data_IF_859936110702
#
_entry.id   IF_859936110702
#
_cell.length_a   1.000
_cell.length_b   1.000
_cell.length_c   1.000
_cell.angle_alpha   90.00
_cell.angle_beta   90.00
_cell.angle_gamma   90.00
#
_symmetry.space_group_name_H-M   'P 1'
#
loop_
_entity.id
_entity.type
_entity.pdbx_description
1 polymer ?
#
# COMPACT_ATOMS: atom_id res chain seq x y z
N UNK A 1 27.70 -3.35 7.07
CA UNK A 1 26.55 -3.28 6.83
C UNK A 1 25.91 -1.92 7.50
N UNK A 2 26.41 -1.46 8.58
CA UNK A 2 26.09 -0.38 9.53
C UNK A 2 26.34 0.76 8.68
N UNK A 3 27.66 1.23 7.85
CA UNK A 3 27.41 2.03 6.90
C UNK A 3 26.31 2.43 6.18
N UNK A 4 25.70 1.14 5.51
CA UNK A 4 25.21 1.12 4.37
C UNK A 4 23.46 2.37 4.32
N UNK A 5 23.24 1.26 6.00
CA UNK A 5 22.08 1.24 7.01
C UNK A 5 22.05 3.03 7.38
N UNK A 6 23.36 3.57 7.95
CA UNK A 6 23.52 4.94 8.18
C UNK A 6 23.19 5.63 7.00
N UNK A 7 23.68 5.77 5.74
CA UNK A 7 24.07 6.03 4.76
C UNK A 7 22.35 6.24 4.18
N UNK A 8 21.80 5.32 4.02
CA UNK A 8 19.70 5.65 4.04
C UNK A 8 19.63 6.38 4.86
N UNK A 9 19.48 5.81 5.93
CA UNK A 9 18.89 6.76 7.30
C UNK A 9 18.61 7.74 6.95
N UNK A 10 20.44 8.91 6.91
CA UNK A 10 20.85 9.71 6.77
C UNK A 10 20.43 10.67 5.22
N UNK A 11 20.16 9.85 4.13
CA UNK A 11 19.47 10.22 3.08
C UNK A 11 17.59 10.26 3.12
N UNK A 12 17.26 9.59 3.79
CA UNK A 12 15.44 9.78 3.96
C UNK A 12 15.59 10.91 4.87
N UNK A 13 16.16 10.95 5.75
CA UNK A 13 15.92 12.45 6.65
C UNK A 13 16.52 13.50 5.89
N UNK A 14 17.57 13.64 5.00
CA UNK A 14 17.54 14.71 4.39
C UNK A 14 16.19 14.62 3.17
N UNK A 15 15.76 13.91 2.47
CA UNK A 15 14.51 13.65 1.56
C UNK A 15 13.13 14.29 2.33
N UNK A 16 13.16 13.63 3.45
CA UNK A 16 12.27 14.54 4.65
C UNK A 16 12.20 15.96 4.79
N UNK A 17 13.26 16.23 5.07
CA UNK A 17 13.59 17.86 5.71
C UNK A 17 13.24 18.94 4.10
N UNK A 18 13.63 18.08 2.91
CA UNK A 18 13.29 18.79 1.35
C UNK A 18 11.90 18.55 1.20
N UNK A 19 11.42 17.73 1.23
CA UNK A 19 9.58 17.53 1.55
C UNK A 19 8.75 18.44 2.34
N UNK A 20 9.66 18.58 3.35
CA UNK A 20 8.94 19.68 4.34
C UNK A 20 8.59 21.15 3.74
N UNK A 21 10.16 21.22 3.33
CA UNK A 21 10.60 22.98 2.95
C UNK A 21 9.72 22.79 1.53
N UNK A 22 9.37 22.10 0.62
CA UNK A 22 8.87 22.13 -0.84
C UNK A 22 6.76 22.07 -0.18
N UNK A 23 6.47 21.60 0.67
CA UNK A 23 4.81 21.62 1.14
C UNK A 23 4.68 22.73 1.77
N UNK A 24 5.63 23.65 2.24
CA UNK A 24 5.01 24.56 3.32
C UNK A 24 4.83 25.67 2.99
N UNK A 25 4.14 26.82 3.41
CA UNK A 25 4.43 27.89 2.71
C UNK A 25 5.50 28.81 2.79
N UNK A 26 6.17 29.34 1.75
CA UNK A 26 7.25 30.39 1.66
C UNK A 26 6.74 31.51 2.06
N UNK A 27 6.28 31.74 3.70
CA UNK A 27 6.17 32.83 4.21
C UNK A 27 6.60 32.97 5.82
N UNK A 28 6.43 33.97 6.53
CA UNK A 28 6.32 34.21 7.92
C UNK A 28 5.32 33.38 8.09
N UNK A 29 5.36 32.91 9.83
CA UNK A 29 4.39 32.54 9.98
C UNK A 29 2.93 33.19 10.36
N UNK A 30 1.99 32.45 10.04
CA UNK A 30 0.92 33.32 10.08
C UNK A 30 -0.28 32.20 11.28
N UNK A 31 -0.70 33.03 12.23
CA UNK A 31 -1.66 32.13 13.53
C UNK A 31 -2.76 32.10 12.93
N UNK A 32 -3.57 33.27 12.07
CA UNK A 32 -4.92 33.20 11.87
C UNK A 32 -5.35 32.25 10.70
N UNK A 33 -6.24 31.87 11.23
CA UNK A 33 -6.90 30.52 9.95
C UNK A 33 -7.60 31.94 8.24
N UNK A 34 -7.87 32.66 8.32
CA UNK A 34 -8.12 33.83 7.08
C UNK A 34 -6.83 34.32 6.53
N UNK A 35 -5.76 34.53 8.05
CA UNK A 35 -4.67 35.14 7.22
C UNK A 35 -3.85 34.40 6.21
N UNK A 36 -3.84 32.74 6.76
CA UNK A 36 -3.06 31.83 6.14
C UNK A 36 -3.85 31.21 4.76
N UNK A 37 -5.68 31.05 5.00
CA UNK A 37 -6.14 30.91 3.82
C UNK A 37 -5.80 31.78 2.28
N UNK A 38 -5.49 33.44 3.05
CA UNK A 38 -5.48 34.25 2.18
C UNK A 38 -4.26 34.22 1.80
N UNK A 39 -3.32 33.32 1.67
CA UNK A 39 -2.29 32.75 1.04
C UNK A 39 -2.42 31.48 -0.41
N UNK A 40 -3.45 30.98 -0.38
CA UNK A 40 -3.61 30.35 -1.08
C UNK A 40 -4.01 31.11 -2.09
N UNK A 41 -4.00 30.41 -3.90
CA UNK A 41 -4.75 30.84 -4.70
C UNK A 41 -6.12 30.89 -4.54
N UNK A 42 -7.50 31.84 -5.37
CA UNK A 42 -8.67 31.86 -5.83
C UNK A 42 -8.69 30.60 -6.09
N UNK A 43 -8.18 29.26 -6.93
CA UNK A 43 -8.51 28.22 -7.47
C UNK A 43 -8.16 26.85 -5.96
N UNK A 44 -7.60 27.20 -5.37
CA UNK A 44 -7.44 26.28 -4.44
C UNK A 44 -8.20 26.35 -3.38
N UNK A 45 -8.25 27.86 -3.25
CA UNK A 45 -9.32 28.08 -2.27
C UNK A 45 -10.66 27.67 -2.44
N UNK A 46 -11.21 27.61 -3.93
CA UNK A 46 -12.42 26.57 -4.49
C UNK A 46 -11.91 25.18 -4.66
N UNK A 47 -10.95 24.73 -4.55
CA UNK A 47 -10.77 23.33 -4.25
C UNK A 47 -11.50 23.00 -2.96
N UNK A 48 -10.81 23.88 -2.20
CA UNK A 48 -11.22 23.27 -0.66
C UNK A 48 -12.59 23.39 -0.04
N UNK A 49 -12.70 25.10 -0.83
CA UNK A 49 -14.88 24.92 -0.53
C UNK A 49 -15.60 23.80 -1.62
N UNK A 50 -15.38 23.00 -2.37
CA UNK A 50 -15.57 21.92 -2.87
C UNK A 50 -15.59 21.16 -2.01
N UNK A 51 -14.28 20.55 -1.31
CA UNK A 51 -14.21 19.22 -0.71
C UNK A 51 -15.73 19.88 0.83
N UNK A 52 -15.29 20.89 1.53
CA UNK A 52 -16.35 21.42 2.33
C UNK A 52 -17.94 21.21 1.30
N UNK A 53 -18.25 21.32 0.51
CA UNK A 53 -19.59 21.15 -0.03
C UNK A 53 -20.21 22.85 -0.21
N UNK A 54 -19.08 23.78 -0.21
CA UNK A 54 -19.98 25.16 0.32
C UNK A 54 -20.57 25.68 -0.62
N UNK A 55 -22.18 25.91 -0.67
CA UNK A 55 -22.94 26.43 -1.63
C UNK A 55 -22.84 27.86 -1.92
N UNK A 56 -22.51 27.77 -3.61
CA UNK A 56 -22.89 29.49 -4.29
C UNK A 56 -20.95 29.52 -4.33
N UNK A 57 -19.94 28.99 -3.73
CA UNK A 57 -18.39 28.81 -3.70
C UNK A 57 -18.52 29.34 -5.42
N UNK A 58 -19.30 29.23 -6.69
CA UNK A 58 -18.54 29.14 -7.94
C UNK A 58 -18.78 30.60 -8.11
N UNK A 59 -19.69 31.52 -7.33
CA UNK A 59 -19.92 33.42 -7.36
C UNK A 59 -19.18 33.98 -6.79
N UNK A 60 -18.39 33.28 -5.87
CA UNK A 60 -17.40 33.88 -4.63
C UNK A 60 -16.26 34.67 -5.11
N UNK A 61 -15.96 35.54 -5.28
CA UNK A 61 -14.22 36.34 -5.33
C UNK A 61 -13.83 35.46 -4.22
N UNK A 62 -12.08 35.82 -4.24
CA UNK A 62 -11.63 35.19 -3.14
C UNK A 62 -11.83 35.43 -1.51
N UNK A 63 -11.59 36.83 -0.99
CA UNK A 63 -12.07 36.99 0.13
C UNK A 63 -13.18 36.33 0.61
N UNK A 64 -14.45 36.27 -0.39
CA UNK A 64 -15.62 35.54 -0.10
C UNK A 64 -15.31 33.83 0.11
N UNK A 65 -14.56 33.56 -0.49
CA UNK A 65 -13.90 31.90 -0.17
C UNK A 65 -13.15 31.91 0.82
N UNK A 66 -12.26 32.75 1.08
CA UNK A 66 -11.51 32.68 2.46
C UNK A 66 -12.45 32.76 3.56
N UNK A 67 -13.39 33.72 3.72
CA UNK A 67 -14.34 32.99 5.23
C UNK A 67 -15.21 32.07 4.95
N UNK A 68 -15.59 31.67 3.83
CA UNK A 68 -16.79 30.99 3.98
C UNK A 68 -15.89 29.04 3.94
N UNK A 69 -14.14 29.24 3.49
CA UNK A 69 -13.64 28.07 4.12
C UNK A 69 -13.16 28.27 5.43
N UNK A 70 -13.23 29.42 6.01
CA UNK A 70 -12.99 29.60 7.31
C UNK A 70 -13.95 29.52 8.13
N UNK A 71 -14.80 29.28 7.88
CA UNK A 71 -16.05 29.29 8.61
C UNK A 71 -16.60 27.85 8.42
N UNK A 72 -16.40 27.31 7.46
CA UNK A 72 -16.46 26.13 7.24
C UNK A 72 -15.89 24.59 8.15
N UNK A 73 -14.28 25.22 8.04
CA UNK A 73 -13.18 24.84 8.91
C UNK A 73 -13.51 24.70 10.39
N UNK A 74 -13.85 25.72 10.71
CA UNK A 74 -14.43 25.74 12.01
C UNK A 74 -15.98 25.34 12.52
N UNK A 75 -16.65 24.69 11.46
CA UNK A 75 -17.74 24.80 12.33
C UNK A 75 -17.89 23.09 12.78
N UNK A 76 -18.28 23.12 14.11
CA UNK A 76 -18.56 21.52 14.90
C UNK A 76 -18.00 20.19 14.24
N UNK A 77 -19.73 20.15 13.48
CA UNK A 77 -19.54 19.00 12.68
C UNK A 77 -18.24 18.36 11.64
N UNK A 78 -17.86 19.36 10.58
CA UNK A 78 -17.00 19.29 10.07
C UNK A 78 -15.59 18.88 10.85
N UNK A 79 -15.45 20.14 11.98
CA UNK A 79 -14.10 19.81 12.89
C UNK A 79 -14.50 18.15 13.32
N UNK A 80 -15.26 17.97 14.10
CA UNK A 80 -15.35 16.38 14.34
C UNK A 80 -15.02 15.48 13.11
N UNK A 81 -15.74 15.88 12.00
CA UNK A 81 -15.69 14.93 11.18
C UNK A 81 -14.29 14.68 10.59
N UNK A 82 -13.39 15.26 10.41
CA UNK A 82 -11.78 15.55 9.95
C UNK A 82 -10.66 15.35 11.16
N UNK A 83 -11.48 15.22 12.13
CA UNK A 83 -10.42 15.04 13.51
C UNK A 83 -10.75 12.94 13.11
N UNK A 84 -11.86 12.51 12.83
CA UNK A 84 -12.06 10.74 13.04
C UNK A 84 -11.78 10.51 11.62
N UNK A 85 -11.11 11.34 10.93
CA UNK A 85 -10.45 10.83 9.75
C UNK A 85 -9.01 10.21 9.99
N UNK A 86 -8.18 11.58 10.60
CA UNK A 86 -6.64 10.81 11.26
C UNK A 86 -6.31 9.70 11.57
N UNK A 87 -5.39 9.00 10.61
CA UNK A 87 -4.95 7.91 11.61
C UNK A 87 -4.10 8.08 12.82
N UNK A 88 -3.83 6.96 13.91
CA UNK A 88 -3.38 7.23 15.11
C UNK A 88 -2.09 8.19 15.38
N UNK A 89 -0.89 8.49 14.16
CA UNK A 89 0.07 8.33 13.59
C UNK A 89 -0.36 10.34 14.09
N UNK A 90 -1.28 10.58 12.63
CA UNK A 90 -1.61 11.78 12.56
C UNK A 90 -2.47 12.46 13.41
N UNK A 91 -3.27 11.67 14.28
CA UNK A 91 -4.05 12.41 15.42
C UNK A 91 -2.73 12.65 16.50
N UNK A 92 -2.01 11.94 16.59
CA UNK A 92 -1.08 12.17 17.64
C UNK A 92 -0.17 13.21 17.59
N UNK A 93 0.38 13.81 16.13
CA UNK A 93 0.87 14.71 15.95
C UNK A 93 0.15 16.36 15.62
N UNK A 94 -1.28 15.99 15.01
CA UNK A 94 -2.22 17.30 15.59
C UNK A 94 -2.17 17.31 16.90
N UNK A 95 -2.44 16.48 18.18
CA UNK A 95 -2.35 16.71 19.68
C UNK A 95 -1.03 17.44 19.90
N UNK A 96 0.06 17.16 19.09
CA UNK A 96 1.76 17.54 19.26
C UNK A 96 1.33 19.30 19.10
N UNK A 97 1.06 19.60 17.96
CA UNK A 97 0.73 20.79 17.57
C UNK A 97 -0.20 21.82 18.05
N UNK A 98 -0.98 21.23 18.30
CA UNK A 98 -2.44 21.78 18.66
C UNK A 98 -2.05 22.30 20.58
N UNK A 99 -1.36 21.48 20.92
CA UNK A 99 -0.94 21.93 22.78
C UNK A 99 0.28 22.57 22.36
N UNK A 100 1.36 22.87 21.26
CA UNK A 100 2.22 23.88 21.40
C UNK A 100 1.41 25.33 20.77
N UNK A 101 2.22 26.34 20.83
CA UNK A 101 2.63 27.70 20.53
C UNK A 101 2.60 27.74 18.94
N UNK A 102 4.09 26.84 18.92
CA UNK A 102 4.06 26.85 17.00
C UNK A 102 5.10 25.85 18.04
N UNK A 103 5.54 24.89 16.73
CA UNK A 103 6.34 23.52 16.57
C UNK A 103 7.16 23.61 15.34
N UNK A 104 8.67 23.57 15.98
CA UNK A 104 9.46 24.13 14.62
C UNK A 104 10.11 22.32 14.83
N UNK A 105 10.26 21.56 13.57
CA UNK A 105 10.97 20.66 13.66
C UNK A 105 10.65 20.72 11.88
N UNK A 106 11.51 20.07 11.14
CA UNK A 106 12.05 19.74 9.71
C UNK A 106 12.08 18.31 9.25
N UNK A 107 12.01 17.02 10.53
CA UNK A 107 12.52 16.16 10.52
C UNK A 107 10.79 15.25 10.10
N UNK A 108 9.69 15.82 10.77
CA UNK A 108 8.94 15.13 10.74
C UNK A 108 7.93 14.52 9.04
N UNK A 109 7.76 12.99 8.69
CA UNK A 109 7.27 12.66 7.77
C UNK A 109 5.94 13.04 7.14
N UNK A 110 6.12 13.91 6.01
CA UNK A 110 4.68 14.54 5.56
C UNK A 110 3.12 13.45 5.61
N UNK A 111 3.13 12.34 5.91
CA UNK A 111 2.27 11.47 6.18
C UNK A 111 1.66 11.49 7.04
N UNK A 112 2.20 11.97 8.44
CA UNK A 112 1.88 12.75 9.65
C UNK A 112 1.05 14.20 9.77
N UNK A 113 0.92 14.90 8.67
CA UNK A 113 0.35 16.36 8.59
C UNK A 113 -0.33 16.38 7.32
N UNK A 114 0.16 15.66 6.36
CA UNK A 114 -0.43 16.40 5.32
C UNK A 114 -1.91 15.90 5.27
N UNK A 115 -2.58 15.28 5.65
CA UNK A 115 -3.96 14.74 5.58
C UNK A 115 -4.81 15.86 6.59
N UNK A 116 -3.76 15.97 7.64
CA UNK A 116 -4.69 17.79 8.47
C UNK A 116 -4.38 18.60 7.93
N UNK A 117 -3.37 19.10 6.83
CA UNK A 117 -3.55 19.96 6.15
C UNK A 117 -4.40 19.72 5.07
N UNK A 118 -4.60 19.17 4.82
CA UNK A 118 -5.83 18.79 3.30
C UNK A 118 -7.43 19.71 4.03
N UNK A 119 -7.58 19.19 5.78
CA UNK A 119 -8.66 19.67 5.70
C UNK A 119 -8.45 21.26 6.28
N UNK A 120 -7.61 21.64 6.45
CA UNK A 120 -6.98 22.91 7.10
C UNK A 120 -6.89 23.56 8.85
N UNK A 121 -6.53 21.92 9.30
CA UNK A 121 -6.04 21.98 10.66
C UNK A 121 -5.07 22.13 10.94
N UNK A 122 -3.82 21.84 10.35
CA UNK A 122 -2.46 22.27 10.42
C UNK A 122 -1.77 22.71 9.07
N UNK A 123 -0.98 23.80 9.23
CA UNK A 123 -0.61 24.70 8.25
C UNK A 123 0.96 24.70 8.87
N UNK A 124 1.98 24.33 7.41
CA UNK A 124 3.60 24.37 7.80
C UNK A 124 3.90 25.32 6.90
N UNK A 125 4.48 26.35 7.42
CA UNK A 125 5.52 27.67 7.15
C UNK A 125 7.16 27.35 6.58
N UNK A 126 7.77 27.65 6.10
CA UNK A 126 8.89 28.00 5.83
C UNK A 126 9.45 29.22 5.62
N UNK A 127 10.81 29.68 7.45
CA UNK A 127 10.95 30.60 7.02
C UNK A 127 12.28 30.88 7.97
N UNK A 128 13.31 31.38 7.42
CA UNK A 128 14.54 31.81 7.85
C UNK A 128 15.27 30.36 8.16
N UNK A 129 15.14 29.60 7.17
CA UNK A 129 15.73 28.44 7.24
C UNK A 129 14.78 27.10 8.48
N UNK A 130 13.62 27.39 8.83
CA UNK A 130 13.46 26.88 9.96
C UNK A 130 11.62 26.41 9.05
N UNK A 131 11.22 25.35 9.76
CA UNK A 131 9.63 24.83 9.03
C UNK A 131 9.37 24.84 10.46
N UNK A 132 7.92 25.24 10.51
CA UNK A 132 7.13 25.22 11.55
C UNK A 132 5.98 25.44 11.45
N UNK A 133 5.39 23.86 11.81
CA UNK A 133 3.84 24.05 12.31
C UNK A 133 2.81 24.86 13.37
N UNK A 134 1.75 24.93 12.61
CA UNK A 134 0.54 25.88 13.70
C UNK A 134 -0.38 25.13 13.47
N UNK A 135 -1.54 25.08 14.84
CA UNK A 135 -2.98 24.70 14.48
C UNK A 135 -3.08 26.65 14.62
N UNK A 136 -4.03 26.59 13.72
CA UNK A 136 -4.71 28.29 13.67
C UNK A 136 -5.24 28.28 15.12
N UNK A 137 -5.73 29.86 15.16
CA UNK A 137 -6.14 30.57 16.71
C UNK A 137 -7.31 30.17 16.47
N UNK A 138 -8.32 30.41 15.28
CA UNK A 138 -9.84 29.73 15.19
C UNK A 138 -10.04 28.64 15.15
N UNK A 139 -9.16 27.48 14.70
CA UNK A 139 -9.23 25.86 14.91
C UNK A 139 -8.65 25.64 16.15
N UNK A 140 -8.07 25.96 17.05
CA UNK A 140 -7.61 26.04 18.53
C UNK A 140 -8.90 26.19 19.23
N UNK A 141 -9.61 27.21 19.06
CA UNK A 141 -10.67 28.15 19.71
C UNK A 141 -11.96 26.96 19.02
N UNK A 142 -12.29 26.46 18.09
CA UNK A 142 -13.10 25.59 17.77
C UNK A 142 -13.05 24.19 18.70
N UNK A 143 -11.77 23.49 18.19
CA UNK A 143 -10.85 22.40 19.13
C UNK A 143 -11.91 22.50 20.51
N UNK A 144 -11.31 23.47 21.07
CA UNK A 144 -11.55 23.41 22.52
C UNK A 144 -12.77 23.49 22.85
N UNK A 145 -14.06 23.38 22.39
CA UNK A 145 -15.22 23.07 22.58
C UNK A 145 -15.96 22.31 22.04
N UNK A 146 -15.04 21.22 21.43
CA UNK A 146 -15.20 19.65 21.42
C UNK A 146 -14.95 18.57 22.91
N UNK A 147 -15.96 17.79 23.06
CA UNK A 147 -15.35 16.76 24.00
C UNK A 147 -14.03 15.81 23.41
N UNK A 148 -13.01 16.25 23.47
CA UNK A 148 -11.84 15.36 22.65
C UNK A 148 -11.58 14.23 23.12
N UNK A 149 -11.89 13.78 24.60
CA UNK A 149 -11.58 12.35 25.34
C UNK A 149 -13.08 11.81 24.44
N UNK A 150 -14.05 12.62 24.78
CA UNK A 150 -15.26 11.25 23.98
C UNK A 150 -14.90 10.91 22.46
N UNK A 151 -14.12 12.45 21.53
CA UNK A 151 -14.02 12.14 20.10
C UNK A 151 -12.87 11.17 19.80
N UNK A 152 -12.11 11.08 21.08
CA UNK A 152 -10.97 10.07 20.85
C UNK A 152 -11.26 9.03 20.95
N UNK A 153 -12.08 8.58 21.85
CA UNK A 153 -13.32 7.04 22.09
C UNK A 153 -13.97 6.43 20.75
N UNK A 154 -14.33 7.60 20.09
CA UNK A 154 -15.05 6.99 19.09
C UNK A 154 -14.23 6.56 17.72
N UNK A 155 -13.18 8.21 17.83
CA UNK A 155 -11.74 7.32 16.49
C UNK A 155 -11.26 6.87 16.74
N UNK A 156 -10.80 6.03 18.45
CA UNK A 156 -10.41 4.55 18.38
C UNK A 156 -10.90 3.74 17.90
N UNK A 157 -12.47 3.77 18.28
CA UNK A 157 -13.07 2.26 17.89
C UNK A 157 -13.82 2.59 16.22
N UNK A 158 -13.55 3.84 15.78
CA UNK A 158 -13.20 4.13 14.59
C UNK A 158 -12.32 3.25 13.50
N UNK A 159 -11.25 3.57 14.19
CA UNK A 159 -9.62 2.75 13.44
C UNK A 159 -9.89 1.62 13.68
N UNK A 160 -10.37 1.12 14.16
CA UNK A 160 -9.83 -0.46 14.84
C UNK A 160 -11.21 -0.83 13.58
N UNK A 161 -12.54 -0.57 13.16
CA UNK A 161 -13.05 -1.17 12.03
C UNK A 161 -12.47 -1.13 11.23
N UNK A 162 -11.74 0.08 10.78
CA UNK A 162 -10.92 0.35 9.25
C UNK A 162 -9.74 -0.48 9.53
N UNK A 163 -9.06 -0.64 10.67
CA UNK A 163 -8.16 -1.72 11.00
C UNK A 163 -8.71 -3.54 9.87
N UNK A 164 -10.09 -3.71 10.66
CA UNK A 164 -10.63 -4.95 10.24
C UNK A 164 -10.84 -4.50 8.76
N UNK A 165 -11.37 -3.88 8.24
CA UNK A 165 -11.50 -3.53 6.86
C UNK A 165 -10.67 -3.80 6.31
N UNK A 166 -9.17 -2.93 6.33
CA UNK A 166 -7.83 -3.77 5.35
C UNK A 166 -7.56 -4.46 5.58
N UNK A 167 -7.75 -5.02 6.92
CA UNK A 167 -7.40 -6.44 6.68
C UNK A 167 -8.07 -7.68 6.48
N UNK A 168 -9.51 -7.73 6.28
CA UNK A 168 -9.84 -8.74 4.86
C UNK A 168 -10.15 -7.98 3.88
N UNK A 169 -9.66 -6.90 3.11
CA UNK A 169 -9.37 -6.56 1.87
C UNK A 169 -8.19 -7.26 1.78
N UNK A 170 -6.90 -7.15 2.33
CA UNK A 170 -5.73 -7.40 1.86
C UNK A 170 -5.93 -9.17 1.84
N UNK A 171 -6.98 -9.62 3.00
CA UNK A 171 -6.99 -11.36 3.00
C UNK A 171 -8.07 -11.74 1.74
N UNK A 172 -9.07 -11.24 1.31
CA UNK A 172 -9.62 -11.53 0.27
C UNK A 172 -10.03 -10.92 -1.28
N UNK A 173 -9.22 -9.72 -0.68
CA UNK A 173 -9.52 -9.08 -2.21
C UNK A 173 -10.81 -8.17 -2.10
N UNK A 174 -12.06 -9.12 -1.83
CA UNK A 174 -13.31 -8.65 -2.10
C UNK A 174 -14.43 -9.20 -1.08
N UNK A 175 -14.69 -8.64 -0.22
CA UNK A 175 -16.29 -9.37 0.82
C UNK A 175 -16.98 -8.27 0.67
N UNK A 176 -18.22 -8.99 1.69
CA UNK A 176 -19.94 -8.45 1.60
C UNK A 176 -19.44 -7.98 3.32
N UNK A 177 -19.99 -6.27 3.59
CA UNK A 177 -20.40 -5.84 4.51
C UNK A 177 -20.60 -7.02 6.10
N UNK A 178 -21.77 -7.69 5.66
CA UNK A 178 -21.89 -8.60 6.84
C UNK A 178 -20.85 -9.77 6.96
N UNK A 179 -19.67 -10.36 6.09
CA UNK A 179 -18.76 -11.07 6.74
C UNK A 179 -17.88 -10.04 7.72
N UNK A 180 -17.78 -8.88 7.61
CA UNK A 180 -16.83 -7.81 8.02
C UNK A 180 -17.46 -7.61 9.76
N UNK A 181 -19.09 -7.93 9.63
CA UNK A 181 -19.89 -7.92 11.34
C UNK A 181 -19.36 -9.04 11.94
N UNK A 182 -19.45 -9.77 11.21
CA UNK A 182 -19.89 -11.41 11.72
C UNK A 182 -17.94 -11.59 12.48
N UNK A 183 -17.35 -11.48 11.36
CA UNK A 183 -15.78 -11.71 11.78
C UNK A 183 -15.64 -10.98 13.22
N UNK A 184 -15.75 -9.57 12.86
CA UNK A 184 -15.43 -8.71 13.59
C UNK A 184 -16.44 -8.83 15.57
N UNK A 185 -17.87 -9.21 15.28
CA UNK A 185 -18.40 -9.67 16.55
C UNK A 185 -17.76 -10.54 16.92
N UNK A 186 -17.19 -11.93 16.06
CA UNK A 186 -17.02 -13.34 16.51
C UNK A 186 -15.74 -12.65 17.91
N UNK A 187 -15.28 -11.20 17.74
CA UNK A 187 -13.28 -11.37 18.09
C UNK A 187 -13.46 -9.98 18.75
N UNK A 188 -14.23 -9.65 19.16
CA UNK A 188 -14.50 -8.22 20.15
C UNK A 188 -16.06 -8.07 20.41
N UNK A 189 -15.56 -7.58 21.92
CA UNK A 189 -16.51 -7.60 23.02
C UNK A 189 -17.83 -6.51 22.58
N UNK A 190 -17.86 -5.22 22.21
CA UNK A 190 -18.60 -4.30 21.13
C UNK A 190 -18.52 -4.40 20.19
N UNK A 191 -19.98 -5.00 20.18
CA UNK A 191 -20.67 -5.56 18.38
C UNK A 191 -20.88 -4.31 17.30
N UNK A 192 -20.52 -4.45 16.70
CA UNK A 192 -20.09 -3.56 15.46
C UNK A 192 -21.70 -3.61 14.54
N UNK A 193 -22.52 -2.34 14.45
CA UNK A 193 -24.19 -2.76 13.84
C UNK A 193 -23.53 -2.32 12.73
N UNK A 194 -24.39 -2.80 11.67
CA UNK A 194 -24.82 -2.41 10.00
C UNK A 194 -24.69 -0.82 9.99
N UNK A 195 -25.74 -0.15 10.74
CA UNK A 195 -25.20 1.26 10.58
C UNK A 195 -23.69 1.98 11.02
N UNK A 196 -23.54 1.40 11.88
CA UNK A 196 -22.12 1.93 12.46
C UNK A 196 -20.86 1.28 11.63
N UNK A 197 -21.20 0.44 10.79
CA UNK A 197 -20.58 0.77 9.70
C UNK A 197 -20.34 1.56 8.45
N UNK A 198 -21.39 1.33 7.55
CA UNK A 198 -21.77 1.75 6.84
C UNK A 198 -21.52 3.61 7.36
N UNK A 199 -21.97 4.05 8.61
CA UNK A 199 -21.45 5.38 8.34
C UNK A 199 -20.13 5.71 8.96
N UNK A 200 -18.86 4.63 9.34
CA UNK A 200 -17.27 4.55 9.34
C UNK A 200 -17.23 4.40 7.42
N UNK A 201 -17.72 4.00 7.02
CA UNK A 201 -17.41 3.53 5.83
C UNK A 201 -17.57 5.00 4.99
N UNK A 202 -18.76 5.13 5.13
CA UNK A 202 -18.94 6.74 4.55
C UNK A 202 -17.64 8.19 4.59
N UNK A 203 -17.33 7.67 6.05
CA UNK A 203 -16.88 8.61 6.70
C UNK A 203 -15.16 8.47 5.51
N UNK A 204 -14.81 7.66 5.74
CA UNK A 204 -13.20 6.68 5.10
C UNK A 204 -13.32 6.70 3.37
N UNK A 205 -14.19 6.52 2.52
CA UNK A 205 -14.38 6.42 1.28
C UNK A 205 -14.37 7.75 0.50
N UNK A 206 -14.41 8.86 1.08
CA UNK A 206 -14.09 10.31 0.95
C UNK A 206 -12.70 9.80 1.16
N UNK A 207 -11.55 9.75 2.35
CA UNK A 207 -10.42 9.78 2.00
C UNK A 207 -9.65 8.89 1.27
N UNK A 208 -8.67 8.90 0.91
CA UNK A 208 -7.48 8.68 0.40
C UNK A 208 -7.19 7.16 0.77
N UNK A 209 -8.03 6.07 0.68
CA UNK A 209 -8.46 4.55 1.20
C UNK A 209 -7.24 3.90 0.45
N UNK A 210 -7.45 2.51 0.48
CA UNK A 210 -7.06 1.28 0.06
C UNK A 210 -7.90 0.16 -0.54
N UNK A 211 -8.90 0.63 -0.30
CA UNK A 211 -10.32 0.08 -0.55
C UNK A 211 -11.44 0.55 -0.86
N UNK A 212 -12.78 0.81 -1.29
CA UNK A 212 -13.67 1.02 -2.13
C UNK A 212 -14.81 0.49 -1.84
N UNK A 213 -15.76 0.61 -2.59
CA UNK A 213 -17.58 -0.52 -2.98
C UNK A 213 -17.75 -0.25 -3.79
N UNK A 214 -17.97 -1.50 -4.80
CA UNK A 214 -17.91 -2.34 -5.85
C UNK A 214 -19.06 -3.14 -5.81
N UNK A 215 -20.64 -2.40 -6.62
CA UNK A 215 -21.98 -2.97 -6.03
C UNK A 215 -22.02 -3.12 -4.36
N UNK A 216 -22.28 -4.38 -3.95
CA UNK A 216 -22.47 -4.82 -2.01
C UNK A 216 -21.36 -4.76 -1.42
N UNK A 217 -20.01 -5.08 -2.59
CA UNK A 217 -18.82 -5.70 -1.73
C UNK A 217 -17.65 -4.46 -1.54
N UNK A 218 -17.10 -4.62 -0.32
CA UNK A 218 -16.09 -3.93 -0.01
C UNK A 218 -14.60 -4.35 -0.92
N UNK A 219 -14.18 -3.63 -1.68
CA UNK A 219 -13.43 -4.29 -2.43
C UNK A 219 -11.84 -3.08 -2.29
N UNK A 220 -10.48 -4.03 -2.66
CA UNK A 220 -8.97 -3.85 -2.58
C UNK A 220 -9.44 -2.58 -4.02
N UNK A 221 -8.70 -1.43 -4.04
CA UNK A 221 -9.32 0.32 -4.43
C UNK A 221 -8.65 -0.81 -6.14
N UNK A 222 -7.48 -1.73 -5.59
CA UNK A 222 -7.10 -2.17 -7.27
C UNK A 222 -8.41 -2.64 -8.31
N UNK A 223 -9.60 -2.71 -7.86
CA UNK A 223 -10.73 -3.53 -8.33
C UNK A 223 -11.46 -2.17 -8.91
N UNK A 224 -10.76 -0.93 -8.60
CA UNK A 224 -11.89 0.70 -8.90
C UNK A 224 -10.62 1.32 -9.27
N UNK A 225 -9.58 1.46 -9.08
CA UNK A 225 -8.76 2.29 -9.57
C UNK A 225 -8.17 2.65 -11.01
N UNK A 226 -8.87 2.09 -12.35
CA UNK A 226 -8.39 1.89 -13.77
C UNK A 226 -9.79 1.73 -14.35
N UNK A 227 -8.82 0.72 -15.44
CA UNK A 227 -9.65 0.72 -16.97
C UNK A 227 -10.43 -0.62 -16.72
N UNK A 228 -11.85 -0.63 -17.63
CA UNK A 228 -12.75 -1.32 -17.94
C UNK A 228 -12.53 -3.13 -17.50
N UNK A 229 -11.17 -3.25 -17.86
CA UNK A 229 -9.96 -4.30 -18.02
C UNK A 229 -10.20 -4.93 -16.16
N UNK A 230 -9.96 -3.98 -15.41
CA UNK A 230 -9.87 -4.29 -13.83
C UNK A 230 -11.24 -4.53 -13.25
N UNK A 231 -12.06 -4.21 -13.93
CA UNK A 231 -13.64 -4.48 -13.45
C UNK A 231 -13.94 -6.44 -13.88
N UNK A 232 -13.25 -6.73 -14.59
CA UNK A 232 -13.33 -8.52 -15.40
C UNK A 232 -12.40 -8.83 -14.35
N UNK A 233 -11.06 -8.67 -13.60
CA UNK A 233 -10.50 -9.07 -12.56
C UNK A 233 -11.23 -9.66 -11.25
N UNK A 234 -12.22 -8.01 -11.14
CA UNK A 234 -13.26 -8.72 -9.89
C UNK A 234 -14.10 -9.84 -9.99
N UNK A 235 -14.77 -9.67 -11.07
CA UNK A 235 -15.82 -10.85 -11.78
C UNK A 235 -14.80 -12.07 -11.53
N UNK A 236 -13.79 -12.46 -11.82
CA UNK A 236 -12.96 -13.31 -12.03
C UNK A 236 -12.15 -13.90 -10.34
N UNK A 237 -12.25 -12.82 -9.46
CA UNK A 237 -12.02 -13.05 -8.47
C UNK A 237 -12.75 -13.95 -7.32
N UNK A 238 -14.18 -13.41 -7.82
CA UNK A 238 -15.46 -13.96 -6.98
C UNK A 238 -15.94 -15.18 -7.27
N UNK A 239 -15.92 -15.64 -9.08
CA UNK A 239 -15.59 -17.47 -9.61
C UNK A 239 -15.09 -17.71 -8.99
N UNK A 240 -13.54 -17.72 -8.68
CA UNK A 240 -12.56 -18.28 -8.45
C UNK A 240 -13.20 -18.75 -6.90
N UNK A 241 -13.31 -17.61 -6.22
CA UNK A 241 -13.80 -17.72 -4.45
C UNK A 241 -14.74 -18.48 -4.42
N UNK A 242 -15.78 -18.67 -5.17
CA UNK A 242 -17.42 -19.26 -5.19
C UNK A 242 -17.18 -20.84 -4.77
N UNK A 243 -18.02 -20.57 -3.75
CA UNK A 243 -17.78 -21.58 -2.25
C UNK A 243 -16.79 -22.37 -1.56
N UNK A 244 -15.81 -21.57 -1.78
CA UNK A 244 -14.76 -21.40 -0.94
C UNK A 244 -15.45 -20.75 0.85
N UNK A 245 -14.91 -22.12 1.89
CA UNK A 245 -14.89 -20.97 2.95
C UNK A 245 -13.79 -19.68 3.28
N UNK A 246 -14.00 -18.84 4.52
CA UNK A 246 -12.85 -17.45 4.80
C UNK A 246 -12.23 -18.46 5.56
N UNK A 247 -10.60 -17.55 5.20
CA UNK A 247 -9.89 -18.56 6.41
C UNK A 247 -9.90 -17.05 7.26
N UNK A 248 -10.35 -17.40 8.81
CA UNK A 248 -10.33 -16.35 9.70
C UNK A 248 -9.41 -16.47 10.79
N UNK A 249 -8.14 -16.12 10.93
CA UNK A 249 -7.32 -16.14 11.91
C UNK A 249 -7.73 -15.17 13.15
N UNK A 250 -6.83 -15.24 14.17
CA UNK A 250 -7.33 -14.98 15.80
C UNK A 250 -6.85 -13.58 15.33
N UNK A 251 -7.36 -12.87 16.00
CA UNK A 251 -7.51 -11.16 16.03
C UNK A 251 -6.65 -10.61 16.03
N UNK A 252 -5.39 -11.07 16.65
CA UNK A 252 -4.32 -10.30 16.64
C UNK A 252 -3.72 -10.44 15.77
N UNK A 253 -3.47 -11.72 14.87
CA UNK A 253 -2.61 -12.09 13.76
C UNK A 253 -3.68 -11.55 12.38
N UNK A 254 -4.89 -11.75 12.60
CA UNK A 254 -5.94 -10.94 11.52
C UNK A 254 -5.35 -9.16 11.46
N UNK A 255 -5.20 -8.47 12.07
CA UNK A 255 -4.83 -7.20 12.79
C UNK A 255 -3.24 -6.96 11.90
N UNK A 256 -2.58 -7.80 12.08
CA UNK A 256 -1.56 -7.46 10.54
C UNK A 256 -1.58 -7.61 9.81
N UNK A 257 -2.66 -8.25 9.23
CA UNK A 257 -2.82 -7.73 7.53
C UNK A 257 -3.65 -6.57 7.59
N UNK A 258 -4.00 -5.50 8.14
CA UNK A 258 -3.90 -4.20 8.02
C UNK A 258 -3.32 -3.23 7.61
N UNK A 259 -1.97 -3.37 7.76
CA UNK A 259 -0.49 -2.97 6.69
C UNK A 259 -0.54 -3.49 5.92
N UNK A 260 -0.10 -2.93 4.67
CA UNK A 260 0.11 -2.71 3.15
C UNK A 260 1.10 -3.38 3.41
N UNK A 261 2.53 -3.52 4.26
CA UNK A 261 3.64 -4.03 3.59
C UNK A 261 3.98 -4.77 4.69
N UNK A 262 2.79 -5.34 5.35
CA UNK A 262 2.60 -7.12 5.91
C UNK A 262 2.20 -8.54 5.16
N UNK A 263 3.25 -9.11 5.24
CA UNK A 263 3.40 -10.18 4.79
C UNK A 263 4.10 -11.71 5.86
N UNK A 264 3.34 -12.78 5.91
CA UNK A 264 4.26 -13.37 6.87
C UNK A 264 5.50 -14.52 5.94
N UNK A 265 6.67 -13.76 6.49
CA UNK A 265 7.71 -14.68 6.30
C UNK A 265 7.90 -16.01 6.71
N UNK A 266 7.77 -16.75 5.94
CA UNK A 266 7.26 -18.13 6.05
C UNK A 266 8.64 -18.71 5.89
N UNK A 267 8.85 -20.18 6.15
CA UNK A 267 10.20 -21.05 6.18
C UNK A 267 9.99 -21.37 4.47
N UNK A 268 9.34 -21.02 4.04
CA UNK A 268 9.29 -21.11 2.66
C UNK A 268 10.29 -20.50 1.28
N UNK A 269 9.64 -19.20 2.20
CA UNK A 269 10.41 -17.68 1.66
C UNK A 269 11.73 -17.82 2.14
N UNK A 270 12.00 -17.81 3.73
CA UNK A 270 13.32 -18.23 4.06
C UNK A 270 14.27 -19.43 3.60
N UNK A 271 13.87 -20.34 2.95
CA UNK A 271 14.37 -21.14 2.00
C UNK A 271 14.84 -20.68 0.51
N UNK A 272 13.78 -19.70 -0.04
CA UNK A 272 14.27 -18.94 -1.48
C UNK A 272 14.89 -18.24 -1.10
N UNK A 273 15.15 -17.40 -0.09
CA UNK A 273 15.94 -16.27 0.36
C UNK A 273 17.50 -17.01 0.55
N UNK A 274 17.36 -18.16 1.27
CA UNK A 274 18.73 -18.96 1.64
C UNK A 274 19.00 -19.24 1.28
N UNK A 275 18.52 -19.87 -0.69
CA UNK A 275 19.20 -19.88 -2.05
C UNK A 275 19.70 -19.37 -3.13
N UNK A 276 18.81 -17.98 -2.95
CA UNK A 276 19.56 -17.15 -3.86
C UNK A 276 20.63 -16.42 -3.19
N UNK A 277 20.89 -16.27 -2.07
CA UNK A 277 21.76 -15.77 -1.80
C UNK A 277 23.47 -16.69 -1.69
N UNK A 278 23.14 -17.86 -1.32
CA UNK A 278 24.38 -18.78 -1.70
C UNK A 278 24.46 -18.88 -3.11
N UNK A 279 23.47 -19.55 -3.87
CA UNK A 279 23.80 -19.92 -5.28
C UNK A 279 23.47 -18.95 -6.54
N UNK A 280 22.89 -17.79 -6.18
CA UNK A 280 22.75 -16.50 -7.45
C UNK A 280 23.49 -15.13 -7.06
N UNK A 281 24.48 -14.88 -6.50
CA UNK A 281 25.03 -13.80 -6.19
C UNK A 281 24.36 -12.62 -6.26
N UNK A 282 23.05 -12.55 -5.79
CA UNK A 282 22.41 -11.13 -4.94
C UNK A 282 23.35 -10.98 -3.62
N UNK A 283 23.30 -9.77 -3.35
CA UNK A 283 23.51 -8.91 -2.31
C UNK A 283 22.30 -8.74 -1.50
N UNK A 284 22.60 -9.22 -0.02
CA UNK A 284 21.46 -9.19 0.91
C UNK A 284 20.26 -8.45 1.10
N UNK A 285 20.32 -6.99 0.56
CA UNK A 285 19.61 -5.91 0.44
C UNK A 285 18.60 -6.15 -0.91
N UNK A 286 19.10 -6.59 -1.68
CA UNK A 286 18.77 -6.69 -2.97
C UNK A 286 17.80 -8.32 -3.48
N UNK A 287 18.12 -8.83 -2.43
CA UNK A 287 17.78 -10.45 -2.54
C UNK A 287 16.28 -10.18 -1.59
N UNK A 288 16.35 -9.43 -0.55
CA UNK A 288 15.20 -9.05 0.36
C UNK A 288 13.98 -8.37 -0.42
N UNK A 289 14.71 -7.23 -0.86
CA UNK A 289 13.59 -6.54 -2.12
C UNK A 289 13.04 -7.45 -2.97
N UNK A 290 13.84 -8.66 -3.54
CA UNK A 290 13.33 -10.14 -4.53
C UNK A 290 12.70 -10.51 -3.69
N UNK A 291 12.81 -10.71 -2.44
CA UNK A 291 11.59 -12.22 -1.78
C UNK A 291 10.70 -11.23 -1.70
N UNK A 292 10.26 -9.71 -1.30
CA UNK A 292 9.02 -8.80 -0.90
C UNK A 292 8.54 -9.38 -2.52
N UNK A 293 8.94 -8.82 -3.71
CA UNK A 293 8.18 -8.91 -4.60
C UNK A 293 7.99 -10.43 -5.13
N UNK A 294 8.69 -11.10 -4.82
CA UNK A 294 8.54 -12.70 -4.98
C UNK A 294 6.73 -12.81 -4.28
N UNK A 295 7.14 -12.81 -2.88
CA UNK A 295 5.75 -13.22 -2.36
C UNK A 295 4.50 -12.17 -2.77
N UNK A 296 4.63 -10.69 -3.13
CA UNK A 296 3.88 -10.26 -3.66
C UNK A 296 3.62 -10.66 -4.75
N UNK A 297 4.18 -11.55 -5.77
CA UNK A 297 3.17 -11.60 -7.12
C UNK A 297 3.18 -13.18 -6.92
N UNK A 298 3.13 -14.04 -5.97
CA UNK A 298 2.15 -14.99 -5.56
C UNK A 298 1.20 -14.45 -4.89
N UNK A 299 0.76 -13.53 -3.85
CA UNK A 299 -0.29 -12.91 -3.63
C UNK A 299 -1.45 -12.43 -4.65
N UNK A 300 -0.66 -11.93 -5.34
CA UNK A 300 -1.69 -11.61 -6.46
C UNK A 300 -1.98 -12.33 -7.52
N UNK A 301 -1.82 -13.35 -7.27
CA UNK A 301 -1.34 -14.50 -8.10
C UNK A 301 -1.27 -14.77 -9.79
N UNK A 302 -0.31 -13.98 -9.78
CA UNK A 302 0.71 -13.83 -11.01
C UNK A 302 1.39 -15.38 -11.50
N UNK A 303 1.31 -15.29 -12.88
CA UNK A 303 2.24 -16.48 -13.58
C UNK A 303 3.85 -16.45 -13.32
N UNK A 304 4.07 -17.20 -12.89
CA UNK A 304 5.38 -17.95 -12.60
C UNK A 304 6.87 -16.92 -13.72
N UNK A 305 6.37 -16.57 -14.75
CA UNK A 305 7.20 -15.76 -15.71
C UNK A 305 7.22 -14.59 -15.31
N UNK A 306 6.19 -13.94 -14.60
CA UNK A 306 6.09 -12.54 -14.11
C UNK A 306 7.40 -12.41 -12.67
N UNK A 307 7.36 -14.05 -11.78
CA UNK A 307 8.47 -13.56 -11.06
C UNK A 307 9.68 -13.93 -11.46
N UNK A 308 10.07 -14.36 -12.60
CA UNK A 308 11.55 -14.75 -12.98
C UNK A 308 11.68 -13.57 -13.65
N UNK A 309 10.47 -12.30 -14.56
CA UNK A 309 11.50 -10.89 -14.40
C UNK A 309 11.50 -10.12 -13.38
N UNK A 310 11.37 -10.56 -12.27
CA UNK A 310 12.19 -9.50 -11.11
C UNK A 310 13.34 -10.27 -10.89
N UNK A 311 13.91 -11.17 -11.31
CA UNK A 311 15.29 -11.67 -10.98
C UNK A 311 16.03 -11.34 -12.51
N UNK A 312 15.60 -10.92 -13.42
CA UNK A 312 16.01 -9.88 -14.46
C UNK A 312 16.52 -8.70 -14.40
N UNK A 313 15.23 -7.86 -13.87
CA UNK A 313 15.17 -6.22 -13.66
C UNK A 313 16.65 -5.98 -12.55
N UNK A 314 16.62 -7.39 -11.55
CA UNK A 314 17.37 -7.01 -10.70
C UNK A 314 18.75 -7.49 -10.90
N UNK A 315 18.98 -8.19 -12.28
CA UNK A 315 20.11 -8.59 -12.68
C UNK A 315 20.65 -10.09 -11.83
N UNK A 316 19.98 -10.67 -11.68
CA UNK A 316 20.42 -12.37 -10.89
C UNK A 316 20.06 -12.61 -11.84
N UNK A 317 21.13 -13.34 -12.19
CA UNK A 317 21.31 -14.37 -13.73
C UNK A 317 21.53 -16.26 -12.82
N UNK A 318 20.77 -17.07 -13.87
CA UNK A 318 21.11 -18.12 -13.45
C UNK A 318 22.44 -18.51 -14.90
N UNK A 319 23.21 -18.81 -14.36
CA UNK A 319 24.46 -19.55 -14.75
C UNK A 319 24.45 -21.16 -15.85
N UNK A 320 23.18 -21.67 -15.19
CA UNK A 320 23.05 -23.04 -15.69
C UNK A 320 21.93 -23.83 -15.38
N UNK A 321 20.90 -24.33 -16.21
CA UNK A 321 19.70 -25.22 -15.93
C UNK A 321 19.67 -25.97 -14.39
N UNK A 322 20.51 -25.94 -14.24
CA UNK A 322 20.37 -27.11 -12.67
C UNK A 322 19.62 -25.86 -11.68
N UNK A 323 20.05 -24.93 -11.66
CA UNK A 323 19.89 -23.65 -10.83
C UNK A 323 18.49 -23.26 -11.17
N UNK A 324 17.94 -23.48 -12.67
CA UNK A 324 16.37 -23.23 -12.70
C UNK A 324 15.73 -24.44 -12.30
N UNK A 325 15.90 -25.68 -12.46
CA UNK A 325 15.70 -26.97 -12.04
C UNK A 325 15.38 -27.16 -10.47
N UNK A 326 16.29 -26.56 -9.87
CA UNK A 326 16.08 -26.40 -8.05
C UNK A 326 15.39 -24.99 -7.71
N UNK A 327 15.52 -23.67 -8.32
CA UNK A 327 14.54 -22.79 -7.76
C UNK A 327 12.89 -22.38 -7.98
N UNK A 328 12.58 -23.45 -9.03
CA UNK A 328 11.03 -23.44 -9.74
C UNK A 328 11.03 -24.19 -8.39
N UNK A 329 10.85 -25.32 -7.63
CA UNK A 329 10.36 -26.03 -6.84
C UNK A 329 10.26 -25.07 -5.30
N UNK A 330 11.14 -24.23 -5.40
CA UNK A 330 11.07 -23.19 -4.06
C UNK A 330 10.22 -22.08 -4.24
N UNK A 331 10.27 -22.11 -5.70
CA UNK A 331 9.00 -20.71 -5.83
C UNK A 331 7.94 -21.11 -6.10
N UNK A 332 7.31 -22.47 -6.01
CA UNK A 332 6.14 -23.31 -5.82
C UNK A 332 6.22 -23.24 -4.85
N UNK A 333 6.45 -23.82 -3.89
CA UNK A 333 6.53 -24.09 -2.34
C UNK A 333 5.83 -22.59 -1.98
N UNK A 334 6.32 -21.76 -2.17
CA UNK A 334 6.42 -20.17 -1.28
C UNK A 334 4.75 -20.00 -2.02
N UNK A 335 4.55 -19.99 -3.34
CA UNK A 335 3.46 -20.17 -3.72
C UNK A 335 2.02 -20.80 -2.91
N UNK A 336 2.66 -21.96 -2.74
CA UNK A 336 1.19 -23.05 -2.28
C UNK A 336 1.37 -22.42 -0.80
N UNK A 337 2.04 -22.05 0.03
CA UNK A 337 2.29 -21.46 0.99
C UNK A 337 1.69 -19.89 1.46
N UNK A 338 1.11 -18.93 0.29
CA UNK A 338 0.60 -17.72 0.21
C UNK A 338 -0.32 -17.87 0.58
N UNK A 339 -1.21 -16.60 1.04
CA UNK A 339 -2.52 -16.83 1.05
C UNK A 339 -3.06 -15.95 0.17
N UNK A 340 -4.00 -16.57 -0.60
CA UNK A 340 -4.64 -15.99 -1.69
C UNK A 340 -5.88 -15.94 -2.08
N UNK A 341 -6.18 -14.62 -2.13
CA UNK A 341 -7.72 -13.85 -2.26
C UNK A 341 -8.29 -14.84 -2.52
N UNK A 342 -8.06 -15.48 -3.92
CA UNK A 342 -9.22 -16.13 -4.84
C UNK A 342 -9.28 -17.64 -3.98
N UNK A 343 -8.95 -17.89 -2.97
CA UNK A 343 -8.81 -18.62 -1.57
C UNK A 343 -9.47 -18.51 -0.70
N UNK A 344 -10.01 -17.09 -0.66
CA UNK A 344 -10.86 -16.72 0.71
C UNK A 344 -10.03 -16.10 1.26
N UNK A 345 -8.36 -16.14 1.98
CA UNK A 345 -6.92 -16.11 2.49
C UNK A 345 -6.64 -17.53 3.53
N UNK A 346 -7.25 -18.67 2.79
CA UNK A 346 -6.47 -19.57 2.61
C UNK A 346 -5.33 -19.54 1.61
N UNK A 347 -4.28 -20.46 2.07
CA UNK A 347 -2.87 -21.21 1.38
C UNK A 347 -3.88 -22.31 0.61
N UNK A 348 -3.06 -22.20 -0.66
CA UNK A 348 -3.45 -23.41 -1.83
C UNK A 348 -3.58 -24.93 -0.99
N UNK A 349 -2.17 -24.93 0.10
CA UNK A 349 -2.29 -26.50 0.67
C UNK A 349 -2.89 -26.48 1.80
N UNK A 350 -3.44 -25.07 2.72
CA UNK A 350 -4.60 -25.35 3.29
C UNK A 350 -5.69 -25.67 3.26
N UNK A 351 -6.64 -24.88 1.81
CA UNK A 351 -7.33 -25.45 1.14
C UNK A 351 -7.63 -26.82 0.61
N UNK A 352 -6.21 -27.19 0.11
CA UNK A 352 -6.72 -29.02 -0.39
C UNK A 352 -6.86 -29.56 0.89
N UNK A 353 -6.40 -29.53 1.55
CA UNK A 353 -6.12 -30.16 3.16
C UNK A 353 -8.02 -30.09 3.52
N UNK A 354 -8.61 -29.74 3.15
CA UNK A 354 -10.13 -29.12 3.89
C UNK A 354 -11.08 -29.23 3.19
N UNK A 355 -10.59 -29.18 1.91
CA UNK A 355 -11.77 -29.08 0.30
C UNK A 355 -11.36 -30.78 0.06
N UNK A 356 -10.79 -31.49 0.49
CA UNK A 356 -10.07 -32.77 -0.53
C UNK A 356 -9.65 -32.42 -2.05
N UNK A 357 -9.99 -31.29 -2.48
CA UNK A 357 -9.61 -30.77 -3.94
C UNK A 357 -8.10 -30.88 -4.15
N UNK A 358 -7.65 -30.56 -5.14
CA UNK A 358 -6.18 -30.34 -5.61
C UNK A 358 -6.04 -29.01 -5.96
N UNK A 359 -6.04 -27.61 -4.92
CA UNK A 359 -5.75 -26.41 -5.02
C UNK A 359 -4.36 -26.14 -5.32
N UNK A 360 -3.31 -26.76 -5.21
CA UNK A 360 -1.99 -26.75 -5.47
C UNK A 360 -1.93 -25.92 -6.97
N UNK A 361 -1.03 -25.01 -6.63
CA UNK A 361 -0.34 -24.68 -7.82
C UNK A 361 0.52 -25.69 -8.38
N UNK A 362 0.24 -26.06 -9.51
CA UNK A 362 1.44 -27.10 -9.98
C UNK A 362 1.84 -26.03 -11.38
N UNK A 363 3.12 -25.99 -11.99
CA UNK A 363 3.36 -25.48 -13.30
C UNK A 363 2.98 -26.06 -14.41
N UNK A 364 2.32 -26.44 -14.76
CA UNK A 364 1.67 -27.36 -15.61
C UNK A 364 1.26 -26.88 -16.75
N UNK A 365 0.88 -25.27 -16.88
CA UNK A 365 1.44 -24.48 -17.68
C UNK A 365 2.96 -24.59 -18.34
N UNK A 366 2.58 -25.56 -19.85
CA UNK A 366 4.43 -25.08 -20.55
C UNK A 366 4.78 -24.42 -20.34
N UNK A 367 5.93 -24.34 -19.47
CA UNK A 367 7.33 -23.36 -20.37
C UNK A 367 7.03 -24.22 -21.78
N UNK A 368 6.52 -22.98 -22.32
CA UNK A 368 7.22 -22.46 -23.69
C UNK A 368 8.69 -22.36 -23.94
N UNK A 369 9.69 -22.87 -23.59
CA UNK A 369 11.01 -22.88 -23.74
C UNK A 369 10.97 -22.92 -25.14
N UNK A 370 10.39 -21.95 -25.59
CA UNK A 370 10.84 -21.80 -27.02
C UNK A 370 12.06 -21.38 -27.86
N UNK A 371 12.92 -21.99 -27.71
CA UNK A 371 14.21 -22.57 -28.06
C UNK A 371 14.60 -21.07 -28.99
N UNK A 372 14.53 -19.65 -28.91
CA UNK A 372 14.62 -18.51 -29.50
C UNK A 372 14.16 -16.96 -29.08
N UNK A 373 14.11 -17.24 -27.96
CA UNK A 373 13.30 -15.76 -27.37
C UNK A 373 13.42 -15.99 -25.74
N UNK A 374 13.80 -15.60 -24.61
CA UNK A 374 14.40 -15.43 -23.68
C UNK A 374 13.27 -14.79 -22.82
N UNK A 375 12.91 -15.67 -21.70
CA UNK A 375 12.08 -15.11 -20.45
C UNK A 375 12.70 -15.48 -19.41
N UNK A 376 13.77 -16.55 -19.22
CA UNK A 376 14.71 -16.53 -18.26
C UNK A 376 16.08 -16.22 -18.39
N UNK A 377 16.44 -15.02 -17.19
CA UNK A 377 17.97 -14.65 -17.27
C UNK A 377 18.87 -15.51 -17.62
N UNK A 378 19.58 -15.85 -18.03
CA UNK A 378 20.57 -16.79 -18.21
C UNK A 378 21.43 -16.23 -18.51
N UNK A 379 22.50 -16.12 -17.88
CA UNK A 379 23.78 -15.70 -18.13
C UNK A 379 25.08 -16.68 -19.03
N UNK A 380 25.12 -15.70 -20.42
CA UNK A 380 25.84 -16.38 -21.94
C UNK A 380 27.23 -16.73 -20.81
N UNK A 381 27.75 -17.92 -20.53
CA UNK A 381 28.80 -18.43 -20.17
C UNK A 381 29.39 -19.03 -21.44
N UNK A 382 30.21 -17.77 -22.36
CA UNK A 382 31.29 -18.29 -23.56
C UNK A 382 30.78 -16.83 -24.51
N UNK A 383 32.13 -16.75 -24.96
CA UNK A 383 32.59 -15.96 -26.60
C UNK A 383 31.11 -16.07 -27.45
N UNK A 384 30.66 -15.09 -27.90
CA UNK A 384 30.04 -15.17 -28.86
C UNK A 384 30.11 -16.15 -30.25
N UNK A 385 30.15 -17.34 -30.36
CA UNK A 385 30.22 -18.13 -31.41
C UNK A 385 30.04 -18.04 -32.84
N UNK A 386 30.74 -17.43 -33.70
CA UNK A 386 30.57 -17.20 -34.63
C UNK A 386 29.74 -17.75 -36.21
N UNK A 387 28.80 -17.78 -36.72
CA UNK A 387 28.67 -18.59 -37.57
C UNK A 387 29.05 -19.18 -38.67
N UNK A 388 30.45 -18.94 -38.57
CA UNK A 388 31.72 -19.71 -39.15
C UNK A 388 32.89 -20.22 -38.11
N UNK A 389 32.59 -20.39 -36.74
CA UNK A 389 33.58 -20.72 -35.96
C UNK A 389 33.25 -22.46 -35.98
N UNK A 390 34.23 -22.93 -35.53
CA UNK A 390 34.29 -24.93 -35.49
C UNK A 390 33.20 -24.87 -34.75
N UNK A 391 31.98 -26.13 -35.05
CA UNK A 391 30.93 -26.15 -33.85
C UNK A 391 31.41 -27.20 -32.15
N UNK A 392 30.32 -26.82 -31.61
CA UNK A 392 31.01 -27.01 -30.15
C UNK A 392 30.78 -28.65 -30.14
N UNK A 393 30.00 -29.21 -30.88
CA UNK A 393 29.43 -30.58 -30.93
C UNK A 393 30.87 -31.44 -30.94
N UNK A 394 31.96 -30.92 -31.90
CA UNK A 394 32.96 -31.53 -32.02
C UNK A 394 32.75 -32.40 -33.53
N UNK A 395 31.80 -32.53 -34.11
CA UNK A 395 31.47 -32.67 -35.70
C UNK A 395 32.76 -32.43 -36.64
N UNK A 396 33.57 -31.24 -36.42
CA UNK A 396 34.74 -30.87 -37.05
C UNK A 396 33.81 -29.70 -38.44
N UNK A 397 32.38 -29.63 -38.45
CA UNK A 397 31.81 -28.39 -39.23
C UNK A 397 32.26 -27.25 -38.82
N UNK A 398 31.49 -25.93 -39.59
CA UNK A 398 31.20 -24.61 -39.37
C UNK A 398 29.92 -24.64 -38.61
N UNK A 399 29.74 -23.74 -37.25
CA UNK A 399 28.20 -23.75 -36.46
C UNK A 399 27.26 -23.80 -37.33
N UNK A 400 27.30 -22.50 -38.48
CA UNK A 400 25.52 -22.22 -39.31
C UNK A 400 25.67 -24.08 -40.59
N UNK A 401 26.70 -25.02 -40.27
CA UNK A 401 26.23 -26.17 -41.12
C UNK A 401 26.19 -27.32 -40.64
N UNK A 402 26.27 -27.20 -38.77
CA UNK A 402 25.70 -28.15 -37.89
C UNK A 402 24.70 -27.56 -36.77
N UNK A 403 24.68 -27.10 -36.02
CA UNK A 403 23.93 -27.07 -34.92
C UNK A 403 23.20 -25.59 -35.07
N UNK A 404 23.75 -24.96 -35.94
CA UNK A 404 23.08 -23.79 -36.24
C UNK A 404 22.89 -23.04 -37.43
N UNK A 405 21.75 -24.78 -37.62
CA UNK A 405 21.08 -24.63 -39.08
C UNK A 405 19.37 -24.06 -38.18
#
# INVERSE_FOLDING_TARGET
MGDKLQALEVRLKELTREMNREYAFQSKVLTSLPDILSLYTKKELYHLATAYEIAGRSKMNKEELVRAVAAACCEPGNMKRNLLRLDKEQWAFFMRVLRAERLVDDEIHPRDYMEASLYGLIFNFYHEGEVTYIVPAEIKDAVSRIDLDQLKRIHDRYQLVIQYVKALVNLYGAYLPDQLIEIFNSQNEEPLTEEELFSILDLYLQANQKFDMLGPYIVDVYYTSGEPKEQEKFHELLERAEGKPYYVPERDELLKYASNDYFEMTPQLEALKAYVLKHLHGDEQMVDALIDDVQFHCWMEAPLQEIFWEFERRRIYFDSEKQIREIVPLIIDVYNHTRLRSNRGYTPNELSKITGRNTLYNSSIPIEVEHQGKVVPFRRSGSKIGRNDPCPCGSGKKYKKCCGK
#
